data_IF_395136292647
#
_entry.id   IF_395136292647
#
_cell.length_a   1.000
_cell.length_b   1.000
_cell.length_c   1.000
_cell.angle_alpha   90.00
_cell.angle_beta   90.00
_cell.angle_gamma   90.00
#
_symmetry.space_group_name_H-M   'P 1'
#
loop_
_entity.id
_entity.type
_entity.pdbx_description
1 polymer ?
#
# COMPACT_ATOMS: atom_id res chain seq x y z
N UNK A 1 -5.86 26.04 -19.61
CA UNK A 1 -5.56 25.97 -18.19
C UNK A 1 -6.40 24.81 -17.44
N UNK A 2 -7.86 24.68 -17.67
CA UNK A 2 -8.36 23.97 -17.28
C UNK A 2 -8.26 21.76 -17.56
N UNK A 3 -7.49 21.35 -19.04
CA UNK A 3 -7.29 20.31 -19.04
C UNK A 3 -5.94 19.54 -17.96
N UNK A 4 -5.06 21.23 -17.23
CA UNK A 4 -3.78 20.38 -16.47
C UNK A 4 -4.56 20.33 -15.31
N UNK A 5 -5.71 20.78 -14.56
CA UNK A 5 -6.60 20.42 -13.04
C UNK A 5 -6.95 19.31 -13.02
N UNK A 6 -7.88 19.08 -14.27
CA UNK A 6 -8.46 17.72 -14.92
C UNK A 6 -7.73 16.96 -14.28
N UNK A 7 -6.29 16.51 -15.44
CA UNK A 7 -5.16 15.72 -15.25
C UNK A 7 -4.79 15.53 -13.96
N UNK A 8 -4.19 16.61 -13.41
CA UNK A 8 -3.87 16.27 -11.77
C UNK A 8 -4.82 15.65 -11.20
N UNK A 9 -6.05 16.08 -11.48
CA UNK A 9 -7.29 15.26 -10.38
C UNK A 9 -7.30 13.82 -10.67
N UNK A 10 -7.30 13.32 -11.81
CA UNK A 10 -7.05 12.02 -12.16
C UNK A 10 -6.05 11.19 -11.64
N UNK A 11 -4.99 11.52 -11.73
CA UNK A 11 -3.59 11.21 -11.13
C UNK A 11 -3.87 10.91 -9.97
N UNK A 12 -4.35 11.83 -8.98
CA UNK A 12 -4.42 11.76 -7.80
C UNK A 12 -5.69 10.72 -7.15
N UNK A 13 -6.75 10.54 -8.19
CA UNK A 13 -7.90 9.46 -8.42
C UNK A 13 -7.28 8.08 -8.09
N UNK A 14 -6.61 7.65 -8.70
CA UNK A 14 -5.85 6.45 -9.10
C UNK A 14 -5.21 6.14 -7.53
N UNK A 15 -4.17 7.14 -6.98
CA UNK A 15 -3.88 7.01 -5.53
C UNK A 15 -5.29 6.47 -4.77
N UNK A 16 -5.51 7.61 -4.54
CA UNK A 16 -7.08 7.40 -3.64
C UNK A 16 -8.12 6.03 -3.84
N UNK A 17 -8.25 5.58 -5.04
CA UNK A 17 -8.71 4.73 -5.25
C UNK A 17 -7.95 3.01 -4.20
N UNK A 18 -6.58 3.35 -4.61
CA UNK A 18 -5.90 2.49 -3.97
C UNK A 18 -5.83 2.33 -2.64
N UNK A 19 -5.65 3.09 -2.46
CA UNK A 19 -5.64 3.64 -0.67
C UNK A 19 -7.25 2.86 -0.47
N UNK A 20 -8.21 3.59 -0.62
CA UNK A 20 -9.49 2.92 0.08
C UNK A 20 -10.02 1.55 -0.60
N UNK A 21 -9.21 1.12 -1.54
CA UNK A 21 -9.60 -0.42 -1.76
C UNK A 21 -8.56 -1.21 -0.73
N UNK A 22 -7.19 -0.74 -0.34
CA UNK A 22 -6.11 -1.36 0.73
C UNK A 22 -6.85 -1.20 2.10
N UNK A 23 -7.35 -0.15 2.34
CA UNK A 23 -8.16 0.01 3.95
C UNK A 23 -9.41 -0.58 3.79
N UNK A 24 -9.88 -0.74 2.87
CA UNK A 24 -11.07 -1.62 2.67
C UNK A 24 -10.69 -2.96 2.94
N UNK A 25 -10.17 -3.79 2.61
CA UNK A 25 -9.84 -5.34 2.83
C UNK A 25 -8.90 -5.01 4.34
N UNK A 26 -8.40 -4.03 4.66
CA UNK A 26 -7.75 -4.23 6.14
C UNK A 26 -8.75 -4.00 6.90
N UNK A 27 -9.37 -3.09 6.76
CA UNK A 27 -10.90 -3.19 7.77
C UNK A 27 -11.65 -4.82 7.63
N UNK A 28 -12.22 -5.48 6.63
CA UNK A 28 -12.61 -6.36 6.18
C UNK A 28 -12.07 -7.39 6.82
N UNK A 29 -10.94 -7.87 7.16
CA UNK A 29 -9.85 -8.55 7.16
C UNK A 29 -9.16 -8.81 8.56
N UNK A 30 -8.24 -7.80 9.00
CA UNK A 30 -7.89 -7.34 9.99
C UNK A 30 -7.95 -6.72 10.68
N UNK A 31 -9.35 -5.46 11.02
CA UNK A 31 -9.70 -5.49 11.96
C UNK A 31 -11.00 -6.42 12.45
N UNK A 32 -11.97 -7.22 11.76
CA UNK A 32 -12.40 -7.83 12.21
C UNK A 32 -12.06 -9.50 12.66
N UNK A 33 -10.76 -9.69 12.18
CA UNK A 33 -9.83 -11.28 12.97
C UNK A 33 -9.60 -10.28 14.48
N UNK A 34 -9.15 -9.32 14.57
CA UNK A 34 -8.78 -8.37 15.92
C UNK A 34 -9.46 -8.33 16.42
N UNK A 35 -11.00 -8.33 16.26
CA UNK A 35 -12.46 -7.82 17.14
C UNK A 35 -11.98 -9.20 17.86
N UNK A 36 -12.30 -10.20 16.20
CA UNK A 36 -12.59 -11.88 16.91
C UNK A 36 -11.57 -12.18 18.41
N UNK A 37 -10.13 -11.98 18.13
CA UNK A 37 -9.60 -12.05 18.97
C UNK A 37 -9.46 -11.94 20.28
N UNK A 38 -9.60 -10.54 20.50
CA UNK A 38 -10.05 -9.72 21.67
C UNK A 38 -11.61 -10.05 22.69
N UNK A 39 -12.25 -10.57 22.10
CA UNK A 39 -13.47 -11.74 22.40
C UNK A 39 -13.04 -12.97 22.75
N UNK A 40 -12.35 -13.56 22.28
CA UNK A 40 -12.39 -15.49 22.63
C UNK A 40 -10.90 -15.37 23.06
N UNK A 41 -9.81 -14.16 22.93
CA UNK A 41 -8.54 -14.66 23.72
C UNK A 41 -7.16 -15.63 22.75
N UNK A 42 -8.00 -16.02 21.40
CA UNK A 42 -7.42 -16.58 20.69
C UNK A 42 -7.85 -16.66 19.20
N UNK A 43 -7.18 -16.94 18.29
CA UNK A 43 -7.31 -16.63 17.37
C UNK A 43 -7.67 -17.80 16.56
N UNK A 44 -8.95 -18.06 15.81
CA UNK A 44 -9.97 -19.70 15.07
C UNK A 44 -9.92 -19.48 14.24
N UNK A 45 -9.41 -20.36 13.33
CA UNK A 45 -8.67 -21.43 13.54
C UNK A 45 -7.07 -21.28 14.38
N UNK A 46 -6.79 -21.78 15.47
CA UNK A 46 -5.35 -21.88 16.04
C UNK A 46 -4.26 -22.21 15.63
N UNK A 47 -3.72 -22.14 14.05
CA UNK A 47 -2.88 -22.70 13.21
C UNK A 47 -1.69 -21.37 13.15
N UNK A 48 -0.43 -22.14 13.27
CA UNK A 48 0.57 -21.08 12.63
C UNK A 48 0.84 -20.84 11.97
N UNK A 49 0.01 -21.68 10.42
CA UNK A 49 0.44 -20.56 9.23
C UNK A 49 -1.11 -19.33 9.04
N UNK A 50 -2.10 -19.90 10.05
CA UNK A 50 -2.86 -18.40 9.77
C UNK A 50 -2.74 -17.15 10.82
N UNK A 51 -1.65 -17.46 11.74
CA UNK A 51 -1.37 -16.46 12.53
C UNK A 51 -0.08 -15.61 11.99
N UNK A 52 0.71 -16.21 10.96
CA UNK A 52 1.83 -15.68 10.26
C UNK A 52 1.09 -15.15 9.44
N UNK A 53 0.21 -15.70 8.24
CA UNK A 53 -0.64 -15.03 6.93
C UNK A 53 -1.54 -13.66 7.70
N UNK A 54 -2.20 -13.79 8.67
CA UNK A 54 -2.35 -12.79 9.80
C UNK A 54 -1.47 -11.22 10.06
N UNK A 55 -0.65 -11.38 10.44
CA UNK A 55 0.74 -10.93 10.80
C UNK A 55 1.61 -10.27 9.38
N UNK A 56 1.45 -11.01 8.17
CA UNK A 56 2.06 -10.07 7.05
C UNK A 56 0.34 -9.65 6.44
N UNK A 57 -0.65 -10.24 6.48
CA UNK A 57 -1.78 -9.20 5.98
C UNK A 57 -1.69 -7.60 6.73
N UNK A 58 -1.30 -7.88 8.03
CA UNK A 58 -1.69 -6.56 8.75
C UNK A 58 -0.25 -5.68 8.81
N UNK A 59 0.94 -5.99 8.63
CA UNK A 59 2.18 -5.04 8.69
C UNK A 59 2.29 -4.87 6.84
N UNK A 60 1.70 -5.71 5.99
CA UNK A 60 2.09 -5.43 4.47
C UNK A 60 1.23 -4.35 4.44
N UNK A 61 -0.10 -4.94 4.40
CA UNK A 61 -1.47 -3.50 3.74
C UNK A 61 -1.05 -2.33 4.79
N UNK A 62 -0.93 -2.24 6.07
CA UNK A 62 -0.04 -1.20 6.74
C UNK A 62 0.76 0.01 6.25
N UNK A 63 1.79 -0.90 6.29
CA UNK A 63 3.39 -0.48 5.03
C UNK A 63 2.81 -0.01 3.57
N UNK A 64 1.80 -0.83 3.09
CA UNK A 64 1.27 0.07 1.35
C UNK A 64 0.98 0.83 1.58
N UNK A 65 -0.19 1.42 2.34
CA UNK A 65 -0.69 2.49 2.60
C UNK A 65 0.02 4.09 3.29
N UNK A 66 1.01 3.38 3.45
CA UNK A 66 2.07 4.34 4.74
C UNK A 66 2.95 4.72 3.49
N UNK A 67 3.57 4.02 2.58
CA UNK A 67 4.50 3.89 1.41
C UNK A 67 3.73 4.83 0.61
N UNK A 68 2.16 4.94 0.31
CA UNK A 68 1.52 4.81 -0.80
C UNK A 68 1.22 6.40 -0.76
N UNK A 69 1.08 6.81 0.43
CA UNK A 69 0.57 8.26 1.04
C UNK A 69 1.72 9.06 0.91
N UNK A 70 3.00 8.62 1.30
CA UNK A 70 4.42 9.06 1.47
C UNK A 70 4.61 9.32 0.06
N UNK A 71 4.73 8.58 -0.94
CA UNK A 71 4.95 8.63 -2.90
C UNK A 71 3.96 9.63 -2.90
N UNK A 72 2.36 9.42 -3.02
CA UNK A 72 1.72 10.64 -3.36
C UNK A 72 1.80 12.22 -3.02
N UNK A 73 2.72 12.53 -1.86
CA UNK A 73 3.11 13.93 -1.41
C UNK A 73 4.51 13.48 -1.94
N UNK A 74 5.45 13.44 -2.22
CA UNK A 74 6.62 13.53 -3.12
C UNK A 74 6.07 13.52 -4.70
N UNK A 75 4.77 12.84 -5.23
CA UNK A 75 5.21 13.28 -6.38
C UNK A 75 4.06 14.61 -6.53
N UNK A 76 3.23 14.90 -5.48
CA UNK A 76 3.14 16.19 -5.62
C UNK A 76 3.67 17.34 -5.79
N UNK A 77 4.47 17.01 -5.09
CA UNK A 77 5.84 18.01 -4.33
C UNK A 77 6.81 17.65 -6.58
N UNK A 78 6.69 17.01 -6.73
CA UNK A 78 7.48 16.93 -8.14
C UNK A 78 6.71 17.72 -9.00
N UNK A 79 5.40 17.62 -9.34
CA UNK A 79 4.47 18.24 -9.80
C UNK A 79 4.46 19.55 -9.68
N UNK A 80 4.35 20.02 -8.46
CA UNK A 80 4.34 21.60 -8.09
C UNK A 80 6.04 22.38 -8.70
N UNK A 81 7.01 21.71 -9.03
CA UNK A 81 8.21 22.11 -8.78
C UNK A 81 8.69 21.79 -10.18
N UNK A 82 8.30 20.72 -10.98
CA UNK A 82 8.61 19.99 -12.23
C UNK A 82 7.08 19.41 -12.82
N UNK A 83 6.68 20.67 -13.07
CA UNK A 83 5.85 20.49 -13.87
C UNK A 83 5.57 20.39 -15.59
N UNK A 84 7.28 20.21 -16.16
CA UNK A 84 7.32 19.65 -17.41
C UNK A 84 7.53 18.35 -17.76
N UNK A 85 7.79 17.57 -16.63
CA UNK A 85 8.11 16.32 -16.57
C UNK A 85 6.76 15.23 -16.48
N UNK A 86 5.98 15.81 -16.77
CA UNK A 86 4.99 15.02 -16.82
C UNK A 86 3.89 15.17 -17.87
N UNK A 87 4.97 15.92 -18.96
CA UNK A 87 4.15 16.72 -20.03
C UNK A 87 3.95 15.25 -21.48
N UNK A 88 4.62 14.31 -21.10
CA UNK A 88 4.33 13.16 -22.20
C UNK A 88 4.16 12.09 -21.44
N UNK A 89 3.32 11.65 -22.15
CA UNK A 89 2.55 10.04 -21.47
C UNK A 89 3.17 9.13 -21.01
N UNK A 90 4.37 9.12 -21.64
CA UNK A 90 5.43 7.84 -21.59
C UNK A 90 6.42 8.34 -20.27
N UNK A 91 6.72 9.76 -20.10
CA UNK A 91 7.47 10.12 -19.06
C UNK A 91 6.50 10.08 -17.98
N UNK A 92 4.77 10.18 -17.73
CA UNK A 92 4.14 9.73 -16.84
C UNK A 92 4.07 8.41 -16.06
N UNK A 93 4.24 7.48 -17.22
CA UNK A 93 4.03 6.21 -16.76
C UNK A 93 5.37 5.72 -15.59
N UNK A 94 6.57 6.64 -16.62
CA UNK A 94 7.71 6.16 -15.87
C UNK A 94 7.70 7.37 -14.30
N UNK A 95 7.20 7.98 -14.59
CA UNK A 95 7.06 8.59 -12.90
C UNK A 95 6.35 8.24 -11.91
N UNK A 96 5.18 7.70 -12.57
CA UNK A 96 3.79 7.90 -11.39
C UNK A 96 3.59 6.33 -11.04
N UNK A 97 3.55 5.48 -12.24
CA UNK A 97 3.54 4.04 -12.09
C UNK A 97 4.23 3.41 -11.63
N UNK A 98 5.41 3.25 -12.59
CA UNK A 98 6.33 2.49 -12.24
C UNK A 98 6.98 2.45 -10.60
N UNK A 99 7.30 3.95 -10.35
CA UNK A 99 7.67 3.77 -8.66
C UNK A 99 6.89 3.21 -7.99
N UNK A 100 5.60 3.52 -8.20
CA UNK A 100 4.15 2.54 -7.10
C UNK A 100 4.39 1.67 -7.29
N UNK A 101 4.68 1.06 -8.57
CA UNK A 101 4.09 -0.35 -8.50
C UNK A 101 5.58 -1.06 -7.79
N UNK A 102 6.57 -0.79 -8.29
CA UNK A 102 7.95 -0.98 -7.10
C UNK A 102 7.94 -0.73 -6.02
N UNK A 103 7.64 0.34 -5.43
CA UNK A 103 6.99 0.81 -3.39
C UNK A 103 6.67 -0.72 -3.21
N UNK A 104 4.87 -0.53 -3.89
CA UNK A 104 4.20 -1.07 -3.70
C UNK A 104 4.81 -3.49 -3.61
N UNK A 105 5.26 -3.52 -5.07
CA UNK A 105 6.32 -4.87 -4.55
C UNK A 105 7.19 -4.93 -3.73
N UNK A 106 8.23 -4.18 -3.57
CA UNK A 106 9.30 -4.31 -2.79
C UNK A 106 8.83 -4.73 -1.18
N UNK A 107 7.78 -3.73 -0.77
CA UNK A 107 7.09 -3.52 0.92
C UNK A 107 6.56 -4.82 0.69
N UNK A 108 5.83 -5.70 -0.01
CA UNK A 108 5.05 -6.66 -0.05
C UNK A 108 5.64 -7.97 0.29
N UNK A 109 7.22 -7.63 -1.25
CA UNK A 109 8.09 -9.28 -0.85
C UNK A 109 9.19 -8.92 0.33
N UNK A 110 9.35 -7.56 0.92
CA UNK A 110 9.90 -7.51 1.74
C UNK A 110 9.30 -8.07 3.29
N UNK A 111 8.27 -7.58 3.59
CA UNK A 111 7.08 -8.69 4.30
C UNK A 111 6.90 -10.14 4.49
N UNK A 112 7.23 -10.20 3.23
CA UNK A 112 6.28 -11.51 2.58
C UNK A 112 8.39 -12.78 3.07
N UNK A 113 9.19 -12.00 3.22
CA UNK A 113 10.44 -12.54 3.58
C UNK A 113 10.89 -12.60 4.97
N UNK A 114 10.13 -11.55 5.78
CA UNK A 114 10.77 -11.29 6.67
C UNK A 114 9.89 -12.15 7.74
N UNK A 115 8.79 -12.36 7.43
CA UNK A 115 7.68 -13.09 8.42
C UNK A 115 7.90 -14.52 8.17
N UNK A 116 7.99 -15.06 6.55
CA UNK A 116 8.27 -16.51 6.24
C UNK A 116 9.15 -17.11 6.65
N UNK A 117 10.80 -16.21 6.33
CA UNK A 117 11.54 -16.52 6.71
C UNK A 117 12.24 -15.96 8.24
N UNK A 118 12.09 -15.86 9.22
CA UNK A 118 12.67 -15.09 10.18
C UNK A 118 13.89 -15.69 10.65
N UNK A 119 14.78 -14.99 10.28
CA UNK A 119 16.43 -15.16 11.25
C UNK A 119 16.72 -15.95 12.39
N UNK A 120 15.74 -15.96 12.97
CA UNK A 120 15.90 -16.80 14.44
C UNK A 120 15.23 -17.54 14.69
N UNK A 121 15.58 -19.22 14.53
CA UNK A 121 15.14 -20.59 15.17
C UNK A 121 15.43 -19.95 16.75
N UNK A 122 14.50 -20.31 17.39
CA UNK A 122 14.29 -20.36 19.41
C UNK A 122 15.10 -21.41 19.77
#
# INVERSE_FOLDING_TARGET
MLSSQTRRQAINNHVIILLLFNNLIYELIDISLFLNYYRLDTVLPATQSLCLIWIFIDEALYSVSTITVAWASIERHILIFHNQWLSSSRRRFLIHYVPMMLLVSYIILFHFVVIVFPPCEN
#
